data_IF_771618034482
#
_entry.id   IF_771618034482
#
_cell.length_a   1.000
_cell.length_b   1.000
_cell.length_c   1.000
_cell.angle_alpha   90.00
_cell.angle_beta   90.00
_cell.angle_gamma   90.00
#
_symmetry.space_group_name_H-M   'P 1'
#
loop_
_entity.id
_entity.type
_entity.pdbx_description
1 polymer ?
#
# COMPACT_ATOMS: atom_id res chain seq x y z
N UNK A 1 2.78 3.22 11.82
CA UNK A 1 2.66 2.08 11.70
C UNK A 1 2.95 1.41 10.50
N UNK A 2 3.90 0.62 9.63
CA UNK A 2 4.14 0.39 8.65
C UNK A 2 4.04 -1.52 8.54
N UNK A 3 3.31 -1.95 7.61
CA UNK A 3 3.41 -3.59 6.83
C UNK A 3 3.76 -3.50 6.01
N UNK A 4 5.31 -4.51 5.52
CA UNK A 4 5.65 -4.82 4.47
C UNK A 4 5.24 -6.18 3.49
N UNK A 5 4.89 -5.82 2.68
CA UNK A 5 4.66 -7.52 1.52
C UNK A 5 6.03 -7.55 1.10
N UNK A 6 6.89 -8.60 1.15
CA UNK A 6 8.21 -8.26 0.66
C UNK A 6 8.13 -8.96 -0.73
N UNK A 7 8.86 -7.81 -1.82
CA UNK A 7 8.77 -8.48 -3.12
C UNK A 7 7.62 -7.37 -3.93
N UNK A 8 6.71 -6.62 -2.94
CA UNK A 8 5.69 -6.19 -3.77
C UNK A 8 5.79 -4.52 -2.90
N UNK A 9 5.57 -4.34 -2.08
CA UNK A 9 6.07 -2.90 -0.96
C UNK A 9 5.49 -2.65 -0.01
N UNK A 10 5.43 -1.50 0.70
CA UNK A 10 5.10 -1.28 1.88
C UNK A 10 3.85 -0.63 2.56
N UNK A 11 3.51 -0.29 2.85
CA UNK A 11 1.94 -0.24 3.33
C UNK A 11 2.09 0.49 4.86
N UNK A 12 1.96 2.39 5.05
CA UNK A 12 1.86 2.56 5.97
C UNK A 12 0.35 3.50 6.67
N UNK A 13 0.77 3.91 7.74
CA UNK A 13 -0.04 5.14 7.90
C UNK A 13 0.86 6.46 8.76
N UNK A 14 1.00 7.32 7.50
CA UNK A 14 1.88 8.30 7.97
C UNK A 14 0.75 9.46 8.90
N UNK A 15 1.49 10.45 9.50
CA UNK A 15 0.56 11.71 10.35
C UNK A 15 1.47 12.92 9.57
N UNK A 16 -0.09 13.85 8.77
CA UNK A 16 0.76 15.00 8.92
C UNK A 16 -0.40 16.24 9.43
N UNK A 17 0.82 16.92 9.71
CA UNK A 17 0.40 18.58 10.46
C UNK A 17 0.07 19.29 9.06
N UNK A 18 -0.86 19.61 9.23
CA UNK A 18 -2.00 20.73 9.25
C UNK A 18 -2.04 22.17 9.31
N UNK A 19 -1.60 22.96 9.24
CA UNK A 19 -1.52 24.51 10.16
C UNK A 19 -1.92 25.47 9.36
N UNK A 20 -3.56 25.78 9.97
CA UNK A 20 -4.01 26.73 9.73
C UNK A 20 -4.63 27.82 10.57
N UNK A 21 -4.72 28.95 10.39
CA UNK A 21 -4.61 30.18 10.89
C UNK A 21 -4.96 30.37 12.56
N UNK A 22 -5.89 29.45 12.86
CA UNK A 22 -6.27 29.31 14.28
C UNK A 22 -5.94 27.93 14.68
N UNK A 23 -5.58 26.68 13.86
CA UNK A 23 -5.35 25.38 14.82
C UNK A 23 -4.53 24.46 13.96
N UNK A 24 -3.94 23.76 14.77
CA UNK A 24 -3.05 22.07 13.58
C UNK A 24 -3.79 21.38 13.73
N UNK A 25 -4.27 20.77 12.41
CA UNK A 25 -4.85 19.50 12.46
C UNK A 25 -4.18 18.37 11.84
N UNK A 26 -4.30 17.58 12.91
CA UNK A 26 -3.44 16.47 12.83
C UNK A 26 -4.02 15.20 11.59
N UNK A 27 -3.28 14.56 10.59
CA UNK A 27 -4.58 13.69 9.54
C UNK A 27 -3.49 12.63 9.32
N UNK A 28 -4.20 11.38 10.26
CA UNK A 28 -3.81 10.34 9.77
C UNK A 28 -3.95 9.93 8.26
N UNK A 29 -3.05 9.60 7.18
CA UNK A 29 -3.51 9.29 6.02
C UNK A 29 -2.74 7.80 5.43
N UNK A 30 -3.00 6.89 4.40
CA UNK A 30 -2.18 5.62 3.87
C UNK A 30 -1.55 5.82 3.38
N UNK A 31 -0.61 5.26 3.10
CA UNK A 31 0.28 5.28 1.80
C UNK A 31 0.94 4.05 1.42
N UNK A 32 1.35 3.95 0.04
CA UNK A 32 2.31 2.63 -0.50
C UNK A 32 3.51 3.50 -0.66
N UNK A 33 4.01 2.62 -0.38
CA UNK A 33 5.79 2.92 -0.89
C UNK A 33 6.22 0.82 -1.57
N UNK A 34 6.43 1.26 -2.86
CA UNK A 34 6.90 0.20 -4.10
C UNK A 34 7.94 0.03 -3.55
N UNK A 35 8.21 -1.11 -4.01
CA UNK A 35 9.37 -1.76 -3.41
C UNK A 35 10.30 -2.11 -4.68
N UNK A 36 11.32 -0.90 -5.01
CA UNK A 36 11.71 -0.57 -6.47
C UNK A 36 12.59 -1.09 -6.57
N UNK A 37 13.17 -1.78 -6.05
CA UNK A 37 14.77 -2.92 -6.57
C UNK A 37 14.00 -3.50 -8.08
N UNK A 38 12.77 -3.99 -7.97
CA UNK A 38 12.37 -4.92 -9.39
C UNK A 38 11.61 -3.81 -10.16
N UNK A 39 11.71 -2.45 -9.92
CA UNK A 39 11.12 -1.77 -10.97
C UNK A 39 11.95 -0.63 -11.73
N UNK A 40 13.39 -0.23 -11.43
CA UNK A 40 14.14 0.33 -12.16
C UNK A 40 14.37 -0.04 -13.24
N UNK A 41 14.23 -1.06 -13.71
CA UNK A 41 14.44 -1.62 -14.90
C UNK A 41 13.19 -1.47 -16.25
N UNK A 42 11.94 -1.24 -15.63
CA UNK A 42 10.84 -1.49 -16.09
C UNK A 42 10.55 0.15 -16.89
N UNK A 43 11.07 0.88 -17.08
CA UNK A 43 10.44 2.34 -16.96
C UNK A 43 9.25 2.74 -16.69
N UNK A 44 8.75 2.29 -15.27
CA UNK A 44 7.73 2.53 -14.96
C UNK A 44 7.75 3.47 -13.97
N UNK A 45 6.87 4.80 -14.03
CA UNK A 45 6.77 5.58 -13.11
C UNK A 45 6.40 5.34 -11.68
N UNK A 46 6.67 5.47 -10.76
CA UNK A 46 6.07 4.97 -9.30
C UNK A 46 6.20 6.56 -8.76
N UNK A 47 5.03 6.69 -7.92
CA UNK A 47 5.22 7.61 -7.09
C UNK A 47 5.85 8.10 -6.13
N UNK A 48 6.99 8.68 -6.02
CA UNK A 48 8.19 8.94 -4.57
C UNK A 48 7.08 9.42 -2.93
N UNK A 49 7.07 8.18 -3.25
CA UNK A 49 6.48 8.19 -1.59
C UNK A 49 7.47 7.24 -0.71
N UNK A 50 8.06 8.65 0.41
CA UNK A 50 9.24 8.06 1.51
C UNK A 50 8.38 7.88 2.46
N UNK A 51 8.25 6.70 3.37
CA UNK A 51 7.80 6.39 4.75
C UNK A 51 8.94 7.46 5.44
N UNK A 52 8.94 7.68 6.76
CA UNK A 52 9.50 8.42 7.61
C UNK A 52 10.15 6.89 8.39
N UNK A 53 11.82 7.39 8.24
CA UNK A 53 12.44 6.14 9.05
C UNK A 53 12.12 5.92 10.21
N UNK A 54 11.65 6.82 11.08
CA UNK A 54 11.19 6.47 12.39
C UNK A 54 9.52 5.74 12.31
N UNK A 55 9.38 5.40 11.50
CA UNK A 55 8.14 3.90 11.61
C UNK A 55 8.71 2.88 11.68
N UNK A 56 7.96 2.15 12.62
CA UNK A 56 8.43 1.04 12.25
C UNK A 56 7.71 -0.15 11.20
N UNK A 57 8.36 -0.70 10.86
CA UNK A 57 7.89 -1.66 9.81
C UNK A 57 7.68 -2.86 10.34
N UNK A 58 6.64 -3.37 9.83
CA UNK A 58 6.59 -4.91 10.48
C UNK A 58 6.16 -5.65 9.26
N UNK A 59 6.90 -6.81 9.09
CA UNK A 59 6.72 -7.89 7.80
C UNK A 59 5.24 -7.99 7.90
N UNK A 60 5.05 -8.44 6.85
CA UNK A 60 2.91 -9.13 6.69
C UNK A 60 3.46 -10.52 7.62
N UNK A 61 1.99 -10.31 8.88
CA UNK A 61 2.41 -11.13 9.56
C UNK A 61 1.37 -12.57 9.43
N UNK A 62 1.77 -13.87 8.94
CA UNK A 62 1.25 -14.86 8.22
C UNK A 62 0.16 -15.77 9.26
N UNK A 63 0.57 -15.42 10.35
CA UNK A 63 -0.55 -15.90 11.68
C UNK A 63 -1.76 -15.58 11.46
N UNK A 64 -2.32 -14.58 11.37
CA UNK A 64 -3.15 -14.28 10.70
C UNK A 64 -3.79 -14.59 9.35
N UNK A 65 -3.07 -15.12 8.61
CA UNK A 65 -3.36 -15.58 7.45
C UNK A 65 -3.86 -17.40 7.74
N UNK A 66 -3.02 -17.80 8.62
CA UNK A 66 -3.01 -18.91 9.14
C UNK A 66 -4.38 -19.14 10.15
N UNK A 67 -5.15 -18.64 10.64
CA UNK A 67 -6.09 -18.12 11.32
C UNK A 67 -7.85 -18.31 10.51
N UNK A 68 -7.62 -17.26 9.48
CA UNK A 68 -8.49 -17.26 8.10
C UNK A 68 -8.96 -18.25 6.99
N UNK A 69 -7.49 -19.33 7.06
CA UNK A 69 -7.47 -20.43 6.14
C UNK A 69 -6.72 -21.68 7.12
N UNK A 70 -7.32 -23.12 6.30
CA UNK A 70 -6.74 -24.16 6.46
C UNK A 70 -5.52 -24.79 5.80
N UNK A 71 -4.83 -23.47 5.50
CA UNK A 71 -3.09 -24.11 4.98
C UNK A 71 -2.56 -24.37 5.76
N UNK A 72 -1.32 -24.70 5.67
CA UNK A 72 -0.15 -24.30 6.62
C UNK A 72 0.94 -23.66 5.60
N UNK A 73 1.54 -22.66 6.98
CA UNK A 73 2.26 -21.42 6.29
C UNK A 73 2.90 -21.33 5.44
N UNK A 74 3.91 -22.23 5.14
CA UNK A 74 4.67 -22.52 3.97
C UNK A 74 3.95 -22.42 2.00
N UNK A 75 2.47 -22.87 2.55
CA UNK A 75 1.39 -23.05 1.19
C UNK A 75 1.60 -21.13 1.15
N UNK A 76 1.03 -20.98 2.61
CA UNK A 76 0.78 -19.54 2.46
C UNK A 76 1.58 -18.22 2.08
N UNK A 77 2.83 -18.65 2.18
CA UNK A 77 3.96 -18.06 2.16
C UNK A 77 4.27 -18.02 0.27
N UNK A 78 4.02 -19.66 -0.04
CA UNK A 78 4.63 -19.85 -1.46
C UNK A 78 2.88 -18.64 -2.29
N UNK A 79 1.81 -18.81 -1.49
CA UNK A 79 0.76 -18.09 -2.54
C UNK A 79 1.10 -16.51 -2.41
N UNK A 80 1.44 -16.20 -1.13
CA UNK A 80 1.82 -14.48 -1.64
C UNK A 80 2.96 -14.48 -2.38
N UNK A 81 3.86 -15.15 -2.32
CA UNK A 81 5.11 -14.57 -3.14
C UNK A 81 4.36 -15.21 -4.05
N UNK A 82 4.27 -16.17 -4.59
CA UNK A 82 3.82 -16.51 -6.80
C UNK A 82 2.56 -15.45 -7.16
N UNK A 83 1.89 -15.24 -6.31
CA UNK A 83 0.82 -14.48 -7.15
C UNK A 83 1.30 -13.20 -7.36
N UNK A 84 2.31 -12.20 -6.18
CA UNK A 84 3.49 -10.85 -6.47
C UNK A 84 4.22 -11.10 -7.90
N UNK A 85 4.58 -12.38 -7.89
CA UNK A 85 5.77 -12.83 -9.48
C UNK A 85 4.74 -12.80 -10.30
N UNK A 86 3.31 -14.01 -10.20
CA UNK A 86 2.56 -13.38 -11.45
C UNK A 86 2.44 -11.89 -11.92
N UNK A 87 1.69 -11.25 -10.87
CA UNK A 87 1.44 -10.03 -11.26
C UNK A 87 2.24 -9.29 -12.35
N UNK A 88 3.41 -9.43 -11.49
CA UNK A 88 4.93 -8.82 -12.51
C UNK A 88 5.15 -8.74 -13.59
N UNK A 89 5.11 -10.46 -13.75
CA UNK A 89 5.14 -11.35 -15.13
C UNK A 89 4.17 -10.47 -15.94
N UNK A 90 2.83 -9.96 -15.38
CA UNK A 90 2.05 -9.43 -16.19
C UNK A 90 2.03 -8.28 -16.53
N UNK A 91 2.62 -7.33 -15.99
CA UNK A 91 2.92 -5.99 -15.91
C UNK A 91 4.21 -5.70 -16.96
N UNK A 92 5.29 -7.05 -17.09
CA UNK A 92 6.62 -6.89 -17.94
C UNK A 92 5.63 -7.41 -19.47
N UNK A 93 5.03 -7.57 -19.40
CA UNK A 93 4.02 -8.21 -20.50
C UNK A 93 3.36 -7.14 -21.26
N UNK A 94 3.31 -5.92 -20.53
CA UNK A 94 2.43 -4.93 -20.82
C UNK A 94 0.95 -5.07 -20.40
N UNK A 95 0.69 -6.17 -19.62
CA UNK A 95 -0.77 -6.32 -19.09
C UNK A 95 -0.91 -5.23 -17.53
N UNK A 96 -1.78 -3.96 -18.05
CA UNK A 96 -2.02 -3.14 -16.68
C UNK A 96 -2.84 -3.90 -15.75
N UNK A 97 -2.73 -5.15 -15.31
CA UNK A 97 -3.88 -5.39 -14.11
C UNK A 97 -4.05 -4.98 -12.73
N UNK A 98 -5.05 -4.55 -13.06
CA UNK A 98 -5.70 -4.38 -11.19
C UNK A 98 -4.91 -5.26 -9.79
N UNK A 99 -4.23 -5.00 -8.99
CA UNK A 99 -4.29 -5.68 -8.02
C UNK A 99 -5.06 -4.87 -6.66
N UNK A 100 -6.24 -5.43 -6.41
CA UNK A 100 -7.28 -4.98 -5.59
C UNK A 100 -6.21 -5.95 -3.70
N UNK A 101 -6.38 -4.79 -2.96
CA UNK A 101 -6.63 -5.12 -1.72
C UNK A 101 -7.82 -4.82 -1.06
N UNK A 102 -8.22 -5.90 -0.74
CA UNK A 102 -9.52 -5.68 -0.40
C UNK A 102 -9.82 -4.76 1.38
N UNK A 103 -10.63 -3.85 0.80
CA UNK A 103 -10.84 -3.12 2.04
C UNK A 103 -9.93 -1.71 2.45
N UNK A 104 -8.76 -1.73 1.49
CA UNK A 104 -7.77 -0.92 1.22
C UNK A 104 -7.61 -0.06 -0.19
N UNK A 105 -7.50 -1.03 -0.47
CA UNK A 105 -7.24 -0.35 -2.52
C UNK A 105 -6.87 -0.80 -3.50
N UNK A 106 -6.62 0.18 -4.98
CA UNK A 106 -6.42 -0.84 -5.89
C UNK A 106 -5.00 -0.14 -6.20
N UNK A 107 -3.94 -0.99 -6.58
CA UNK A 107 -2.28 -0.93 -7.08
C UNK A 107 -2.65 -1.14 -8.84
N UNK A 108 -2.64 -0.27 -9.46
CA UNK A 108 -3.08 -0.41 -10.74
C UNK A 108 -2.11 1.04 -11.77
N UNK A 109 -2.09 0.10 -13.11
CA UNK A 109 -1.26 1.45 -14.37
C UNK A 109 -2.00 2.60 -14.07
N UNK A 110 -1.36 3.54 -14.08
CA UNK A 110 -1.95 4.47 -14.83
C UNK A 110 -0.93 5.80 -15.37
N UNK A 111 -1.26 5.21 -16.86
CA UNK A 111 -0.37 5.89 -18.01
C UNK A 111 0.65 4.56 -17.58
N UNK A 112 2.19 5.22 -17.70
CA UNK A 112 3.42 4.51 -17.43
C UNK A 112 3.53 4.28 -16.05
N UNK A 113 2.30 4.81 -15.18
CA UNK A 113 2.91 4.79 -13.52
C UNK A 113 2.27 3.64 -12.74
N UNK A 114 3.20 3.35 -11.92
CA UNK A 114 2.20 2.24 -11.02
C UNK A 114 1.73 2.79 -9.80
N UNK A 115 0.54 2.98 -9.14
CA UNK A 115 -0.14 3.52 -8.64
C UNK A 115 -0.99 3.54 -7.71
N UNK A 116 -0.70 3.50 -6.42
CA UNK A 116 -1.98 2.70 -5.06
C UNK A 116 -3.13 4.18 -5.03
N UNK A 117 -4.20 3.42 -5.23
CA UNK A 117 -5.51 4.41 -5.06
C UNK A 117 -6.37 3.83 -4.08
N UNK A 118 -6.11 4.65 -2.95
CA UNK A 118 -7.00 4.16 -1.47
C UNK A 118 -8.53 4.08 -1.96
N UNK A 119 -9.22 3.04 -0.87
CA UNK A 119 -10.44 3.24 -0.92
C UNK A 119 -10.76 4.65 0.15
N UNK A 120 -12.15 5.01 -0.21
CA UNK A 120 -12.85 6.10 0.71
C UNK A 120 -12.91 5.76 2.23
N UNK A 121 -13.21 4.71 2.68
CA UNK A 121 -13.59 3.76 3.00
C UNK A 121 -12.50 3.49 4.50
N UNK A 122 -11.37 3.43 3.75
CA UNK A 122 -9.94 3.04 4.23
C UNK A 122 -9.31 4.74 5.01
N UNK A 123 -9.55 5.65 4.07
CA UNK A 123 -8.98 6.61 4.03
C UNK A 123 -9.88 6.84 5.50
N UNK A 124 -11.12 7.42 5.29
CA UNK A 124 -12.08 7.52 6.54
C UNK A 124 -11.93 6.59 7.86
N UNK A 125 -11.88 5.36 7.76
CA UNK A 125 -11.46 4.25 8.77
C UNK A 125 -9.79 4.85 9.86
N UNK A 126 -8.95 5.50 9.16
CA UNK A 126 -8.02 6.31 10.14
C UNK A 126 -8.20 7.12 10.56
N UNK A 127 -9.32 7.84 10.71
CA UNK A 127 -9.72 9.02 10.94
C UNK A 127 -10.32 8.70 12.28
N UNK A 128 -10.11 8.89 13.17
CA UNK A 128 -11.02 9.01 14.44
C UNK A 128 -11.80 10.37 14.60
N UNK A 129 -13.21 10.43 13.87
CA UNK A 129 -13.82 11.65 13.82
C UNK A 129 -14.04 13.02 13.46
N UNK A 130 -12.62 13.02 12.24
CA UNK A 130 -12.31 14.61 11.52
C UNK A 130 -11.77 13.95 10.15
N UNK A 131 -12.23 14.37 9.41
CA UNK A 131 -12.63 15.70 8.81
C UNK A 131 -12.82 15.05 6.61
N UNK A 132 -13.49 16.08 6.18
CA UNK A 132 -13.16 16.20 4.95
C UNK A 132 -11.93 16.43 4.16
N UNK A 133 -11.42 16.55 5.15
CA UNK A 133 -9.63 17.34 4.66
C UNK A 133 -8.78 15.77 4.13
N UNK A 134 -9.24 14.77 4.33
CA UNK A 134 -8.73 13.75 4.12
C UNK A 134 -8.45 13.08 2.57
N UNK A 135 -10.25 13.33 2.32
CA UNK A 135 -10.69 13.11 1.32
C UNK A 135 -10.71 14.14 -0.32
N UNK A 136 -10.24 15.11 0.03
CA UNK A 136 -9.42 16.32 -0.52
C UNK A 136 -8.08 15.59 -1.35
N UNK A 137 -7.39 14.37 -0.81
CA UNK A 137 -5.85 14.62 -1.03
C UNK A 137 -5.78 13.34 -1.59
N UNK A 138 -6.80 12.32 -2.19
CA UNK A 138 -6.61 11.14 -2.16
C UNK A 138 -7.20 11.41 -4.32
#
# INVERSE_FOLDING_TARGET
QAVQVAGLGTFAVVQERFYSKEEVHVVRRPVFQLDTDNFSLWEIACPTVVIPGDVKIELLDYWWLLQATSFPRHVLEGCVRETILLYYLQLRNGQHLAFAFREIGVLSCDGNGLCMQFYADCVTGLERKASRIALLQT
#
